data_IF_624061413050
#
_entry.id   IF_624061413050
#
_cell.length_a   1.000
_cell.length_b   1.000
_cell.length_c   1.000
_cell.angle_alpha   90.00
_cell.angle_beta   90.00
_cell.angle_gamma   90.00
#
_symmetry.space_group_name_H-M   'P 1'
#
loop_
_entity.id
_entity.type
_entity.pdbx_description
1 polymer ?
#
# COMPACT_ATOMS: atom_id res chain seq x y z
N UNK A 1 -4.98 9.06 17.10
CA UNK A 1 -3.82 7.55 16.50
C UNK A 1 -2.64 6.91 17.15
N UNK A 2 -1.77 6.45 17.33
CA UNK A 2 -0.65 5.63 17.35
C UNK A 2 -0.27 5.00 16.47
N UNK A 3 1.14 5.03 16.08
CA UNK A 3 1.87 4.18 14.83
C UNK A 3 3.23 4.30 15.25
N UNK A 4 3.90 2.78 14.92
CA UNK A 4 5.29 2.68 15.80
C UNK A 4 6.47 3.53 14.17
N UNK A 5 7.11 3.90 15.25
CA UNK A 5 8.09 5.26 14.31
C UNK A 5 9.42 4.36 14.32
N UNK A 6 9.91 3.96 12.85
CA UNK A 6 11.19 3.04 12.68
C UNK A 6 12.23 3.77 12.83
N UNK A 7 12.30 5.07 13.01
CA UNK A 7 13.60 5.75 13.30
C UNK A 7 14.14 5.46 14.96
N UNK A 8 12.23 6.22 15.75
CA UNK A 8 12.99 5.78 17.37
C UNK A 8 12.48 4.63 17.77
N UNK A 9 12.03 3.23 17.18
CA UNK A 9 11.84 2.22 17.65
C UNK A 9 10.92 2.22 18.35
N UNK A 10 9.78 3.06 18.13
CA UNK A 10 8.95 2.98 19.38
C UNK A 10 7.51 3.62 19.27
N UNK A 11 6.39 3.21 19.88
CA UNK A 11 4.82 3.38 19.45
C UNK A 11 4.76 4.85 19.68
N UNK A 12 4.17 5.51 18.99
CA UNK A 12 4.45 7.11 19.41
C UNK A 12 2.92 7.62 19.01
N UNK A 13 2.42 8.53 19.78
CA UNK A 13 1.23 9.67 19.35
C UNK A 13 1.25 10.13 17.95
N UNK A 14 1.01 9.63 16.61
CA UNK A 14 0.94 10.38 15.71
C UNK A 14 0.77 12.19 15.70
N UNK A 15 1.34 13.06 15.38
CA UNK A 15 0.90 14.33 15.33
C UNK A 15 1.42 14.92 14.08
N UNK A 16 0.00 15.43 13.53
CA UNK A 16 0.65 16.09 12.01
C UNK A 16 1.49 17.23 12.27
N UNK A 17 2.27 17.82 11.02
CA UNK A 17 3.02 19.24 10.87
C UNK A 17 1.87 19.97 10.60
N UNK A 18 1.11 19.96 10.57
CA UNK A 18 0.01 20.63 10.62
C UNK A 18 -1.47 20.64 11.04
N UNK A 19 -2.31 21.16 11.47
CA UNK A 19 -3.65 20.38 12.24
C UNK A 19 -4.36 20.07 10.82
N UNK A 20 -5.52 18.77 10.92
CA UNK A 20 -5.81 18.55 10.30
C UNK A 20 -5.35 17.75 8.68
N UNK A 21 -3.97 18.04 8.68
CA UNK A 21 -3.46 17.62 6.95
C UNK A 21 -2.36 16.56 7.66
N UNK A 22 -2.12 15.91 6.24
CA UNK A 22 -1.18 14.73 6.95
C UNK A 22 -0.32 14.54 4.91
N UNK A 23 0.58 14.92 5.31
CA UNK A 23 1.76 14.86 4.14
C UNK A 23 2.45 13.48 4.54
N UNK A 24 2.51 12.47 3.18
CA UNK A 24 2.42 10.99 2.82
C UNK A 24 3.23 10.91 1.83
N UNK A 25 4.97 10.29 1.85
CA UNK A 25 5.40 9.36 0.45
C UNK A 25 5.66 8.28 0.95
N UNK A 26 5.78 7.34 -0.16
CA UNK A 26 5.28 6.14 -0.06
C UNK A 26 6.62 5.60 -1.30
N UNK A 27 7.69 4.86 -1.47
CA UNK A 27 8.45 4.82 -2.30
C UNK A 27 8.07 4.00 -3.02
N UNK A 28 8.36 4.72 -4.30
CA UNK A 28 7.39 3.14 -5.51
C UNK A 28 8.44 2.29 -6.17
N UNK A 29 8.16 1.62 -7.10
CA UNK A 29 8.76 0.53 -7.89
C UNK A 29 9.52 1.29 -8.72
N UNK A 30 10.68 0.46 -8.94
CA UNK A 30 11.45 0.37 -10.10
C UNK A 30 10.39 -0.75 -10.98
N UNK A 31 9.84 0.39 -12.50
CA UNK A 31 9.41 -0.24 -13.17
C UNK A 31 9.66 -0.81 -14.64
N UNK A 32 10.15 -2.39 -14.35
CA UNK A 32 11.06 -2.84 -15.29
C UNK A 32 10.54 -4.17 -15.89
N UNK A 33 9.63 -4.46 -15.01
CA UNK A 33 8.71 -5.87 -15.06
C UNK A 33 7.23 -6.07 -14.03
N UNK A 34 6.85 -6.89 -14.36
CA UNK A 34 5.45 -7.32 -14.00
C UNK A 34 5.75 -7.07 -12.30
N UNK A 35 4.49 -6.48 -11.27
CA UNK A 35 4.54 -6.59 -10.30
C UNK A 35 4.24 -7.70 -9.58
N UNK A 36 4.94 -8.27 -8.81
CA UNK A 36 5.05 -9.63 -7.85
C UNK A 36 4.21 -9.21 -6.43
N UNK A 37 3.80 -10.18 -5.77
CA UNK A 37 2.60 -9.93 -4.94
C UNK A 37 3.68 -9.28 -3.53
N UNK A 38 4.94 -9.08 -3.25
CA UNK A 38 5.64 -8.04 -2.46
C UNK A 38 5.58 -6.95 -2.82
N UNK A 39 5.45 -6.36 -3.98
CA UNK A 39 5.01 -4.97 -4.63
C UNK A 39 3.55 -4.40 -4.00
N UNK A 40 2.84 -5.61 -3.90
CA UNK A 40 1.57 -5.21 -3.34
C UNK A 40 1.13 -5.02 -2.09
N UNK A 41 1.93 -5.25 -1.33
CA UNK A 41 1.85 -5.18 0.16
C UNK A 41 2.21 -3.81 0.45
N UNK A 42 3.14 -2.90 0.40
CA UNK A 42 3.40 -1.47 0.32
C UNK A 42 1.72 -0.78 0.06
N UNK A 43 1.57 -0.95 -1.40
CA UNK A 43 0.01 -0.66 -1.59
C UNK A 43 -0.83 -0.35 -0.83
N UNK A 44 -1.38 -1.50 -0.48
CA UNK A 44 -2.34 -1.52 0.57
C UNK A 44 -2.19 -1.64 1.74
N UNK A 45 -0.91 -1.58 2.03
CA UNK A 45 -0.75 -1.07 3.69
C UNK A 45 -0.74 0.05 3.99
N UNK A 46 -0.33 1.04 2.90
CA UNK A 46 -0.23 2.62 2.90
C UNK A 46 -1.17 3.35 2.41
N UNK A 47 -2.75 2.50 1.65
CA UNK A 47 -3.78 2.86 1.38
C UNK A 47 -4.73 2.71 2.60
N UNK A 48 -4.75 1.44 3.29
CA UNK A 48 -5.16 1.39 4.54
C UNK A 48 -4.97 2.66 5.44
N UNK A 49 -3.75 2.77 5.65
CA UNK A 49 -3.12 4.01 6.92
C UNK A 49 -3.95 5.28 6.29
N UNK A 50 -3.89 5.57 4.91
CA UNK A 50 -4.53 6.54 4.00
C UNK A 50 -6.31 6.66 4.75
N UNK A 51 -6.64 5.82 4.61
CA UNK A 51 -8.35 5.55 4.61
C UNK A 51 -8.11 5.34 6.19
N UNK A 52 -7.33 5.62 6.86
CA UNK A 52 -7.29 5.10 8.55
C UNK A 52 -7.71 7.07 9.04
N UNK A 53 -6.42 7.05 8.51
CA UNK A 53 -6.48 8.51 9.04
C UNK A 53 -8.09 9.71 7.88
N UNK A 54 -8.20 9.28 6.91
CA UNK A 54 -9.31 10.04 6.29
C UNK A 54 -10.53 9.98 7.25
N UNK A 55 -10.72 8.44 7.55
CA UNK A 55 -11.72 8.52 8.66
C UNK A 55 -11.98 8.87 10.41
N UNK A 56 -10.65 9.41 10.23
CA UNK A 56 -10.36 10.49 12.07
C UNK A 56 -10.16 11.55 11.10
N UNK A 57 -10.24 11.81 10.15
CA UNK A 57 -11.09 13.56 9.52
C UNK A 57 -9.82 13.96 9.01
N UNK A 58 -8.10 13.54 9.02
CA UNK A 58 -7.34 13.91 8.23
C UNK A 58 -7.51 14.05 6.73
N UNK A 59 -7.36 15.44 6.29
CA UNK A 59 -6.81 15.13 4.37
C UNK A 59 -5.61 15.14 4.52
N UNK A 60 -5.42 14.02 4.01
CA UNK A 60 -4.02 13.06 3.55
C UNK A 60 -3.71 13.68 2.13
N UNK A 61 -2.58 13.93 1.50
CA UNK A 61 -1.81 14.44 0.40
C UNK A 61 -0.88 13.19 0.15
N UNK A 62 -0.99 12.64 -0.55
CA UNK A 62 -0.02 11.27 -0.59
C UNK A 62 0.78 11.56 -1.92
N UNK A 63 2.31 10.69 -1.92
CA UNK A 63 2.93 10.83 -3.05
C UNK A 63 3.81 9.72 -3.18
N UNK A 64 3.83 8.86 -3.98
CA UNK A 64 4.86 7.82 -4.78
C UNK A 64 5.38 7.83 -5.47
N UNK A 65 6.76 7.37 -5.89
CA UNK A 65 7.37 7.67 -7.01
C UNK A 65 6.92 6.43 -8.00
N UNK A 66 7.41 7.12 -9.73
CA UNK A 66 8.10 5.69 -10.47
C UNK A 66 9.81 6.08 -10.79
N UNK A 67 10.43 5.14 -10.22
CA UNK A 67 11.59 5.05 -10.56
C UNK A 67 11.75 4.17 -12.48
N UNK A 68 11.79 5.04 -12.93
CA UNK A 68 11.88 4.96 -14.53
C UNK A 68 13.34 5.38 -15.22
N UNK A 69 13.97 5.19 -14.38
CA UNK A 69 15.95 5.25 -14.98
C UNK A 69 16.50 3.88 -14.35
N UNK A 70 17.13 3.06 -14.25
CA UNK A 70 17.65 2.10 -13.84
C UNK A 70 18.65 1.30 -14.47
N UNK A 71 19.87 0.31 -13.81
CA UNK A 71 20.06 -0.61 -14.82
C UNK A 71 19.49 -1.73 -15.34
N UNK A 72 18.50 -2.30 -14.57
CA UNK A 72 17.26 -3.31 -14.86
C UNK A 72 16.39 -2.84 -15.79
N UNK A 73 16.48 -1.45 -16.29
CA UNK A 73 15.18 -1.23 -16.97
C UNK A 73 15.81 -0.80 -18.55
N UNK A 74 17.11 0.06 -18.54
CA UNK A 74 18.12 -0.17 -19.67
C UNK A 74 18.51 -1.45 -20.44
N UNK A 75 18.43 -2.88 -19.07
CA UNK A 75 18.85 -3.83 -20.03
C UNK A 75 17.37 -4.60 -20.35
N UNK A 76 16.45 -3.95 -19.65
CA UNK A 76 15.11 -4.78 -20.22
C UNK A 76 14.87 -4.23 -21.64
N UNK A 77 15.21 -3.07 -21.62
CA UNK A 77 15.26 -2.31 -23.56
C UNK A 77 15.96 -2.74 -24.54
N UNK A 78 17.21 -3.49 -23.94
CA UNK A 78 18.20 -3.93 -24.81
C UNK A 78 17.60 -5.40 -25.30
N UNK A 79 17.01 -5.76 -23.85
CA UNK A 79 16.59 -7.70 -24.09
C UNK A 79 15.06 -7.16 -25.14
N UNK A 80 14.31 -6.52 -24.76
CA UNK A 80 12.95 -6.33 -25.80
C UNK A 80 13.32 -5.84 -26.88
N UNK A 81 14.37 -4.76 -27.30
CA UNK A 81 15.08 -4.05 -28.66
C UNK A 81 13.77 -3.26 -28.82
N UNK A 82 13.72 -2.26 -27.42
CA UNK A 82 12.66 -1.28 -27.33
C UNK A 82 13.73 -0.03 -26.30
N UNK A 83 12.73 0.64 -26.46
CA UNK A 83 13.16 2.14 -25.69
C UNK A 83 12.90 1.90 -23.71
N UNK A 84 13.64 2.95 -23.16
CA UNK A 84 13.14 2.55 -21.60
C UNK A 84 11.98 2.97 -21.60
N UNK A 85 11.51 4.39 -22.10
CA UNK A 85 9.94 5.06 -22.16
C UNK A 85 8.78 4.18 -21.97
N UNK A 86 9.21 3.25 -23.18
CA UNK A 86 8.28 2.18 -23.74
C UNK A 86 8.10 0.98 -22.44
N UNK A 87 9.37 0.41 -22.00
CA UNK A 87 9.46 -0.90 -21.03
C UNK A 87 8.62 0.23 -19.91
N UNK A 88 9.07 1.40 -19.66
CA UNK A 88 8.32 2.40 -18.10
C UNK A 88 6.84 2.50 -18.34
N UNK A 89 6.37 3.05 -19.38
CA UNK A 89 5.50 3.12 -19.32
C UNK A 89 4.22 2.08 -19.43
N UNK A 90 4.61 0.75 -19.88
CA UNK A 90 3.84 -0.15 -20.04
C UNK A 90 3.66 -0.89 -18.29
N UNK A 91 5.08 -0.98 -17.72
CA UNK A 91 5.11 -1.59 -16.27
C UNK A 91 4.47 -0.52 -15.35
N UNK A 92 4.25 0.64 -15.54
CA UNK A 92 3.54 1.61 -15.12
C UNK A 92 1.95 1.10 -14.63
N UNK A 93 1.43 1.02 -16.16
CA UNK A 93 0.20 0.74 -16.30
C UNK A 93 0.02 -0.99 -15.80
N UNK A 94 0.84 -1.21 -16.12
CA UNK A 94 0.64 -2.64 -15.00
C UNK A 94 0.31 -2.64 -13.57
N UNK A 95 1.47 -1.97 -12.85
CA UNK A 95 1.01 -2.00 -11.59
C UNK A 95 -0.28 -0.79 -10.90
N UNK A 96 -0.37 -0.17 -12.18
CA UNK A 96 -2.10 0.65 -11.59
C UNK A 96 -3.05 -0.03 -11.92
N UNK A 97 -2.73 -1.35 -13.03
CA UNK A 97 -3.93 -1.98 -12.82
C UNK A 97 -3.85 -3.05 -11.74
N UNK A 98 -3.02 -3.49 -11.28
CA UNK A 98 -2.98 -4.37 -9.92
C UNK A 98 -3.33 -2.88 -8.73
N UNK A 99 -2.79 -2.06 -8.86
CA UNK A 99 -3.27 -1.12 -7.82
C UNK A 99 -5.08 -0.76 -7.63
N UNK A 100 -5.42 -0.58 -8.83
CA UNK A 100 -6.96 -0.34 -8.45
C UNK A 100 -7.68 -1.75 -8.52
N UNK A 101 -7.46 -3.09 -8.79
CA UNK A 101 -7.57 -4.19 -8.44
C UNK A 101 -7.63 -4.71 -7.02
N UNK A 102 -6.92 -4.17 -6.33
CA UNK A 102 -6.97 -3.99 -4.98
C UNK A 102 -7.17 -3.36 -4.17
N UNK A 103 -8.28 -2.28 -4.66
CA UNK A 103 -9.33 -1.29 -4.41
C UNK A 103 -8.08 -0.20 -3.38
N UNK A 104 -7.14 0.00 -4.01
CA UNK A 104 -5.94 1.38 -3.72
C UNK A 104 -6.31 2.63 -4.49
N UNK A 105 -6.41 3.54 -3.68
CA UNK A 105 -6.79 4.64 -4.44
C UNK A 105 -5.15 5.07 -4.84
N UNK A 106 -5.21 5.59 -6.26
CA UNK A 106 -4.35 6.54 -6.86
C UNK A 106 -3.56 7.37 -5.98
N UNK A 107 -2.12 7.57 -5.56
CA UNK A 107 -1.30 8.68 -4.67
C UNK A 107 -2.24 9.61 -5.21
N UNK A 108 -2.03 11.09 -4.78
CA UNK A 108 -2.16 12.57 -5.44
C UNK A 108 -1.24 12.66 -6.30
N UNK A 109 -0.16 12.30 -6.04
CA UNK A 109 1.35 12.37 -6.87
C UNK A 109 2.15 11.45 -6.99
N UNK A 110 2.41 11.37 -8.07
CA UNK A 110 3.23 10.24 -9.15
C UNK A 110 4.65 10.86 -9.60
N UNK A 111 5.34 11.28 -8.87
CA UNK A 111 6.04 11.43 -9.86
C UNK A 111 7.85 10.56 -10.55
N UNK A 112 7.92 10.99 -11.53
CA UNK A 112 8.75 10.56 -12.05
C UNK A 112 10.67 10.93 -12.03
N UNK A 113 11.68 10.21 -12.04
CA UNK A 113 12.75 10.09 -11.86
C UNK A 113 13.34 11.03 -13.23
N UNK A 114 12.73 10.79 -14.08
CA UNK A 114 13.04 11.44 -15.58
C UNK A 114 12.81 12.66 -15.47
N UNK A 115 11.52 13.16 -14.41
CA UNK A 115 10.61 14.53 -15.09
C UNK A 115 11.39 15.52 -13.73
N UNK A 116 12.28 15.40 -12.77
CA UNK A 116 12.73 15.45 -11.61
C UNK A 116 14.65 16.12 -11.69
N UNK A 117 14.65 15.53 -13.04
CA UNK A 117 16.07 15.41 -13.33
C UNK A 117 17.06 16.71 -13.06
N UNK A 118 16.48 18.05 -13.17
CA UNK A 118 17.65 19.26 -12.82
C UNK A 118 17.49 19.72 -11.82
N UNK A 119 16.04 19.19 -10.75
CA UNK A 119 16.34 19.38 -9.77
C UNK A 119 17.28 18.13 -8.80
N UNK A 120 17.42 17.06 -9.37
CA UNK A 120 18.40 16.11 -8.90
C UNK A 120 20.11 16.64 -8.68
N UNK A 121 20.16 16.79 -10.16
CA UNK A 121 21.29 17.31 -10.70
C UNK A 121 22.11 18.59 -9.40
N UNK A 122 20.79 19.41 -9.65
CA UNK A 122 21.46 20.63 -8.47
C UNK A 122 21.31 20.43 -7.02
N UNK A 123 20.43 19.20 -6.26
CA UNK A 123 20.83 18.95 -5.21
C UNK A 123 22.54 18.03 -4.84
N UNK A 124 22.87 16.98 -5.69
CA UNK A 124 23.76 16.57 -5.98
C UNK A 124 24.79 17.66 -5.44
N UNK A 125 24.95 18.78 -6.92
CA UNK A 125 25.80 19.97 -7.10
C UNK A 125 25.86 20.44 -5.17
N UNK A 126 24.72 20.60 -4.83
CA UNK A 126 24.81 21.28 -3.40
C UNK A 126 25.40 20.32 -2.26
N UNK A 127 25.64 19.13 -2.53
CA UNK A 127 26.10 17.88 -1.64
C UNK A 127 28.00 18.13 -1.86
N UNK A 128 28.07 18.18 -3.14
CA UNK A 128 29.53 18.33 -3.44
C UNK A 128 30.15 19.73 -2.94
N UNK A 129 29.48 20.79 -3.10
CA UNK A 129 29.77 22.03 -2.70
C UNK A 129 29.92 22.00 -0.83
N UNK A 130 28.95 21.24 -0.44
CA UNK A 130 28.96 21.37 0.97
C UNK A 130 30.28 20.74 1.66
N UNK A 131 30.57 19.54 0.68
CA UNK A 131 31.43 18.91 1.00
C UNK A 131 31.09 17.55 1.59
N UNK A 132 29.95 16.80 1.51
CA UNK A 132 29.80 15.89 1.73
C UNK A 132 29.26 14.79 1.01
N UNK A 133 29.75 15.52 -0.35
CA UNK A 133 29.79 14.51 -1.57
C UNK A 133 31.25 14.61 -1.99
N UNK A 134 31.65 14.14 -3.15
CA UNK A 134 32.87 14.18 -3.65
C UNK A 134 32.51 13.27 -5.28
N UNK A 135 33.58 14.28 -6.08
CA UNK A 135 33.77 13.82 -7.90
C UNK A 135 34.44 13.07 -7.92
N UNK A 136 34.67 11.88 -8.89
CA UNK A 136 35.81 11.35 -8.81
C UNK A 136 35.56 10.70 -10.80
N UNK A 137 36.57 10.72 -11.54
CA UNK A 137 36.59 10.67 -12.66
C UNK A 137 35.15 10.45 -13.67
N UNK A 138 34.39 11.57 -12.95
CA UNK A 138 32.81 11.52 -13.52
C UNK A 138 31.81 11.32 -12.27
N UNK A 139 32.41 10.20 -11.83
CA UNK A 139 31.07 9.64 -10.93
C UNK A 139 31.03 11.06 -10.01
N UNK A 140 30.18 9.94 -8.85
CA UNK A 140 29.94 11.12 -7.58
C UNK A 140 29.64 10.33 -6.41
N UNK A 141 29.74 10.30 -5.31
CA UNK A 141 30.05 10.11 -4.19
C UNK A 141 29.32 10.49 -2.95
N UNK A 142 29.07 10.19 -2.05
CA UNK A 142 27.70 10.63 -0.91
C UNK A 142 29.44 10.07 0.05
N UNK A 143 29.97 11.08 0.75
CA UNK A 143 30.80 10.45 2.05
C UNK A 143 30.10 9.87 3.11
N UNK A 144 29.92 8.79 3.55
CA UNK A 144 28.66 8.54 4.90
C UNK A 144 29.39 9.24 5.73
N UNK A 145 30.88 8.92 6.10
CA UNK A 145 31.42 9.45 7.33
C UNK A 145 30.69 10.98 7.52
N UNK A 146 30.49 11.79 6.55
CA UNK A 146 29.89 13.44 6.82
C UNK A 146 28.93 13.55 7.92
N UNK A 147 27.96 12.07 7.66
CA UNK A 147 27.24 12.17 8.81
C UNK A 147 27.07 11.04 10.17
N UNK A 148 27.03 11.68 11.26
CA UNK A 148 27.61 11.47 12.48
C UNK A 148 26.69 10.69 12.73
N UNK A 149 25.09 10.94 12.61
CA UNK A 149 24.69 10.07 12.68
C UNK A 149 24.05 8.87 11.50
N UNK A 150 24.56 8.20 10.57
CA UNK A 150 24.51 7.64 9.58
C UNK A 150 23.66 5.95 10.88
N UNK A 151 23.08 5.60 9.92
CA UNK A 151 22.92 3.97 11.34
C UNK A 151 21.51 4.48 12.27
N UNK A 152 21.37 5.79 12.14
CA UNK A 152 19.43 5.60 12.59
C UNK A 152 19.08 5.10 12.61
N UNK A 153 18.20 4.73 11.07
CA UNK A 153 16.80 4.30 10.89
C UNK A 153 17.37 3.13 11.08
N UNK A 154 18.39 2.19 10.35
CA UNK A 154 18.82 0.69 10.41
C UNK A 154 18.94 0.25 11.45
N UNK A 155 19.05 1.27 12.65
CA UNK A 155 19.52 0.47 13.62
C UNK A 155 20.90 -0.31 13.86
N UNK A 156 21.69 -0.34 12.69
CA UNK A 156 22.87 -1.00 13.16
C UNK A 156 24.30 -0.50 13.02
N UNK A 157 24.81 -1.23 13.75
CA UNK A 157 26.83 -0.42 13.71
C UNK A 157 27.22 0.13 12.25
N UNK A 158 27.76 1.05 12.55
CA UNK A 158 28.24 1.17 10.66
C UNK A 158 29.35 -0.11 10.67
N UNK A 159 30.07 -0.86 11.56
CA UNK A 159 31.03 -2.10 10.98
C UNK A 159 30.07 -3.03 10.61
N UNK A 160 29.43 -3.57 11.15
CA UNK A 160 27.92 -4.75 10.68
C UNK A 160 27.37 -4.50 9.34
N UNK A 161 27.32 -2.67 8.92
CA UNK A 161 26.70 -2.69 7.32
C UNK A 161 27.41 -2.65 6.71
N UNK A 162 28.76 -2.83 7.08
CA UNK A 162 30.02 -3.08 5.83
C UNK A 162 30.02 -4.59 5.44
N UNK A 163 29.75 -5.73 6.66
CA UNK A 163 29.37 -6.63 6.38
C UNK A 163 28.11 -7.55 5.24
N UNK A 164 27.29 -6.60 5.44
CA UNK A 164 25.59 -6.99 4.62
C UNK A 164 25.44 -6.25 3.51
N UNK A 165 26.69 -5.13 3.29
CA UNK A 165 26.61 -3.96 1.99
C UNK A 165 27.24 -4.62 0.83
N UNK A 166 26.73 -4.87 -0.56
CA UNK A 166 26.94 -5.32 -1.40
C UNK A 166 28.46 -4.11 -1.67
N UNK A 167 29.15 -4.92 -1.08
CA UNK A 167 30.76 -3.67 -1.18
C UNK A 167 31.20 -4.25 -2.48
N UNK A 168 30.45 -3.26 -3.74
CA UNK A 168 31.73 -3.15 -4.96
C UNK A 168 33.02 -2.62 -4.57
N UNK A 169 34.20 -3.15 -4.61
CA UNK A 169 35.46 -2.80 -4.42
C UNK A 169 35.37 -1.88 -5.38
N UNK A 170 34.84 -0.73 -5.46
CA UNK A 170 35.13 0.61 -6.37
C UNK A 170 36.69 0.92 -5.64
N UNK A 171 37.61 1.20 -6.43
CA UNK A 171 38.87 1.92 -5.87
C UNK A 171 38.69 2.76 -5.68
N UNK A 172 37.77 3.75 -6.46
CA UNK A 172 37.38 5.24 -6.66
C UNK A 172 36.84 5.98 -5.46
N UNK A 173 36.56 4.77 -4.42
CA UNK A 173 35.58 5.32 -3.58
C UNK A 173 36.50 5.78 -2.07
N UNK A 174 36.22 6.77 -1.48
CA UNK A 174 36.86 7.09 -0.07
C UNK A 174 36.81 5.93 0.95
N UNK A 175 35.68 5.77 1.30
CA UNK A 175 35.03 4.62 1.89
C UNK A 175 34.28 3.66 1.63
N UNK A 176 34.37 2.11 1.63
CA UNK A 176 33.40 1.44 1.19
C UNK A 176 32.06 1.52 1.03
N UNK A 177 31.73 2.09 2.22
CA UNK A 177 30.12 2.33 2.63
C UNK A 177 29.42 3.58 1.68
N UNK A 178 30.47 4.57 0.95
CA UNK A 178 29.88 5.61 0.48
C UNK A 178 29.27 4.98 -0.77
N UNK A 179 27.77 5.89 -0.94
CA UNK A 179 27.18 5.38 -2.61
C UNK A 179 27.27 6.64 -3.07
N UNK A 180 26.50 5.97 -4.70
CA UNK A 180 26.91 6.28 -5.70
C UNK A 180 25.13 7.64 -5.63
N UNK A 181 25.93 8.93 -6.01
CA UNK A 181 24.71 9.92 -6.21
C UNK A 181 24.38 9.88 -7.76
N UNK A 182 25.79 9.83 -8.59
CA UNK A 182 26.15 10.29 -10.16
C UNK A 182 26.41 9.07 -10.58
N UNK A 183 26.22 8.49 -11.64
CA UNK A 183 27.27 7.55 -11.90
C UNK A 183 27.39 7.84 -13.62
N UNK A 184 28.35 7.87 -14.42
CA UNK A 184 28.94 8.45 -15.52
C UNK A 184 28.91 7.14 -16.56
N UNK A 185 27.62 6.71 -17.57
CA UNK A 185 27.29 6.29 -18.58
C UNK A 185 27.52 6.54 -19.78
N UNK A 186 27.65 5.44 -20.53
CA UNK A 186 27.66 5.70 -22.47
C UNK A 186 26.75 4.64 -22.57
N UNK A 187 25.55 3.84 -21.91
CA UNK A 187 24.96 2.96 -21.84
C UNK A 187 23.22 3.45 -21.38
N UNK A 188 22.27 3.58 -22.41
CA UNK A 188 21.07 3.53 -22.21
C UNK A 188 20.52 5.13 -22.21
N UNK A 189 19.71 5.62 -21.66
CA UNK A 189 18.88 6.94 -21.38
C UNK A 189 20.47 7.95 -20.59
N UNK A 190 20.85 8.96 -20.52
CA UNK A 190 21.81 9.87 -19.61
C UNK A 190 21.44 11.20 -19.97
N UNK A 191 21.56 12.06 -18.76
CA UNK A 191 21.71 13.82 -18.94
C UNK A 191 23.18 14.09 -18.67
N UNK A 192 23.17 15.66 -18.95
CA UNK A 192 24.53 16.32 -18.96
C UNK A 192 24.34 16.67 -17.60
N UNK A 193 25.57 16.57 -16.96
CA UNK A 193 25.64 17.53 -15.52
C UNK A 193 27.28 17.83 -15.63
N UNK A 194 27.34 19.01 -14.48
CA UNK A 194 28.69 19.18 -14.18
C UNK A 194 29.41 18.01 -14.07
N UNK A 195 29.53 16.91 -13.93
CA UNK A 195 30.58 15.97 -13.40
C UNK A 195 30.53 15.01 -15.00
N UNK A 196 29.74 15.37 -15.81
CA UNK A 196 29.89 14.65 -17.21
C UNK A 196 28.49 14.25 -17.58
N UNK A 197 28.14 13.20 -18.75
CA UNK A 197 27.41 12.87 -18.83
C UNK A 197 26.82 11.49 -18.49
N UNK A 198 25.67 11.25 -17.59
CA UNK A 198 25.48 10.02 -16.97
C UNK A 198 23.83 9.60 -16.40
N UNK A 199 23.78 9.44 -14.70
CA UNK A 199 22.49 8.84 -14.18
C UNK A 199 22.33 9.33 -12.78
N UNK A 200 21.50 9.36 -11.97
CA UNK A 200 21.62 9.53 -10.74
C UNK A 200 21.57 8.02 -10.10
N UNK A 201 22.30 8.24 -8.83
CA UNK A 201 22.05 6.87 -7.93
C UNK A 201 20.50 6.68 -7.55
N UNK A 202 19.98 5.48 -7.37
CA UNK A 202 18.78 5.42 -6.84
C UNK A 202 18.51 5.86 -5.28
N UNK A 203 19.43 6.40 -4.81
CA UNK A 203 19.20 6.68 -3.43
C UNK A 203 18.90 8.27 -3.08
N UNK A 204 18.98 9.07 -4.55
CA UNK A 204 18.79 10.71 -3.96
C UNK A 204 17.43 10.65 -4.64
N UNK A 205 16.88 9.90 -5.31
CA UNK A 205 15.47 10.45 -6.55
C UNK A 205 14.20 11.06 -5.24
N UNK A 206 13.82 9.69 -4.24
CA UNK A 206 12.86 9.96 -3.21
C UNK A 206 13.15 11.05 -2.35
N UNK A 207 14.32 11.70 -2.42
CA UNK A 207 14.28 12.93 -1.23
C UNK A 207 14.12 14.08 -1.92
N UNK A 208 15.01 14.46 -3.40
CA UNK A 208 14.42 15.00 -4.48
C UNK A 208 13.00 15.75 -5.15
N UNK A 209 12.44 14.25 -5.14
CA UNK A 209 11.09 13.76 -4.95
C UNK A 209 10.05 14.59 -4.30
N UNK A 210 10.33 14.08 -2.65
CA UNK A 210 9.54 14.40 -1.37
C UNK A 210 9.31 16.36 -1.25
N UNK A 211 11.02 16.65 -1.64
CA UNK A 211 11.27 18.46 -2.00
C UNK A 211 10.26 19.16 -2.45
N UNK A 212 10.24 18.57 -3.74
CA UNK A 212 9.52 19.22 -4.98
C UNK A 212 8.23 18.51 -4.97
N UNK A 213 7.44 17.38 -4.46
CA UNK A 213 6.23 17.24 -4.32
C UNK A 213 5.31 18.15 -3.20
N UNK A 214 5.96 18.68 -1.89
CA UNK A 214 5.45 19.57 -0.64
C UNK A 214 5.88 20.97 -0.44
N UNK A 215 7.01 21.39 -1.57
CA UNK A 215 7.16 22.46 -1.26
C UNK A 215 8.40 22.57 0.38
N UNK A 216 8.95 21.62 0.49
CA UNK A 216 9.66 21.35 1.48
C UNK A 216 10.23 20.09 1.97
N UNK A 217 11.98 19.42 2.98
CA UNK A 217 12.49 18.84 2.81
C UNK A 217 11.71 17.46 4.01
N UNK A 218 10.96 18.42 5.10
CA UNK A 218 10.20 17.59 5.85
C UNK A 218 8.88 17.63 5.59
N UNK A 219 8.31 15.97 6.02
CA UNK A 219 6.77 15.61 5.83
C UNK A 219 6.21 14.64 7.16
N UNK A 220 5.43 14.95 6.89
CA UNK A 220 4.31 14.02 8.30
C UNK A 220 5.27 12.27 8.54
N UNK A 221 4.85 12.10 7.35
CA UNK A 221 4.65 10.28 7.18
C UNK A 221 5.66 9.90 5.86
N UNK A 222 6.74 9.29 5.91
CA UNK A 222 7.49 8.42 5.16
C UNK A 222 7.58 7.04 5.25
N UNK A 223 7.55 6.19 4.11
CA UNK A 223 7.18 4.46 3.93
C UNK A 223 7.37 3.87 2.59
N UNK A 224 7.51 2.81 3.20
CA UNK A 224 7.94 1.79 2.39
C UNK A 224 7.81 -0.10 2.59
N UNK A 225 8.84 -1.24 2.21
CA UNK A 225 9.07 -2.40 2.69
C UNK A 225 10.03 -2.22 3.34
N UNK A 226 10.11 -3.07 4.39
CA UNK A 226 11.36 -3.16 5.62
C UNK A 226 12.50 -3.26 4.58
N UNK A 227 12.98 -3.76 3.89
CA UNK A 227 13.87 -4.01 2.60
C UNK A 227 14.26 -2.49 2.09
N UNK A 228 13.78 -1.71 2.09
CA UNK A 228 13.99 -0.48 2.17
C UNK A 228 14.41 0.35 3.10
N UNK A 229 14.21 0.06 4.01
CA UNK A 229 15.21 0.59 5.73
C UNK A 229 16.55 0.56 5.67
N UNK A 230 17.48 -0.12 5.32
CA UNK A 230 18.83 -0.01 4.64
C UNK A 230 18.92 -1.18 3.59
N UNK A 231 19.76 -0.25 2.44
CA UNK A 231 20.66 0.93 2.52
C UNK A 231 19.53 2.48 2.47
N UNK A 232 18.33 2.28 1.27
CA UNK A 232 18.22 3.24 0.98
C UNK A 232 17.22 4.24 1.67
N UNK A 233 16.49 4.13 2.83
CA UNK A 233 16.05 5.21 3.32
C UNK A 233 16.83 5.76 4.84
N UNK A 234 17.96 5.12 4.86
CA UNK A 234 19.29 5.61 5.53
C UNK A 234 20.10 6.29 4.66
N UNK A 235 20.23 5.61 3.70
CA UNK A 235 20.81 6.49 2.24
C UNK A 235 20.14 7.99 2.40
N UNK A 236 19.03 8.23 2.22
CA UNK A 236 17.92 9.15 2.28
C UNK A 236 17.99 10.17 3.24
N UNK A 237 17.80 9.82 4.04
CA UNK A 237 17.51 10.67 5.81
C UNK A 237 19.48 11.13 5.75
N UNK A 238 20.44 10.33 5.52
CA UNK A 238 21.72 10.92 5.38
C UNK A 238 22.17 12.60 4.36
N UNK A 239 21.32 11.81 3.20
CA UNK A 239 21.09 13.27 2.36
C UNK A 239 20.54 14.67 2.91
N UNK A 240 19.47 13.93 3.18
CA UNK A 240 18.42 15.21 3.68
C UNK A 240 18.94 16.20 4.67
N UNK A 241 19.95 14.95 6.24
CA UNK A 241 20.47 15.80 6.69
C UNK A 241 21.44 16.72 6.14
N UNK A 242 22.42 16.10 5.74
CA UNK A 242 23.43 17.05 4.90
C UNK A 242 23.23 18.38 4.23
N UNK A 243 21.73 18.21 4.11
CA UNK A 243 21.51 19.39 3.03
C UNK A 243 20.25 20.03 3.51
N UNK A 244 19.66 20.06 4.63
CA UNK A 244 18.77 20.53 5.17
C UNK A 244 18.56 20.43 6.31
N UNK A 245 19.30 19.84 7.14
CA UNK A 245 20.11 19.46 8.39
C UNK A 245 17.82 18.99 8.71
N UNK A 246 17.76 18.08 8.40
CA UNK A 246 16.02 17.22 8.84
C UNK A 246 16.54 15.60 8.69
N UNK A 247 15.43 14.96 9.04
CA UNK A 247 15.27 13.59 9.27
C UNK A 247 14.45 13.22 7.92
N UNK A 248 14.35 14.14 6.90
CA UNK A 248 13.01 13.86 5.86
C UNK A 248 11.74 13.66 6.47
N UNK A 249 11.18 12.59 7.62
CA UNK A 249 10.16 12.70 7.64
C UNK A 249 9.82 12.38 9.38
N UNK A 250 9.20 12.90 9.68
CA UNK A 250 8.67 12.82 11.43
C UNK A 250 8.17 11.35 11.61
N UNK A 251 7.43 10.43 10.68
CA UNK A 251 7.63 9.14 11.26
C UNK A 251 7.67 8.32 10.01
N UNK A 252 8.58 7.18 10.41
CA UNK A 252 9.02 6.53 9.45
C UNK A 252 8.47 5.26 9.61
N UNK A 253 7.57 4.59 8.53
CA UNK A 253 6.52 3.43 8.40
C UNK A 253 7.07 2.30 7.68
N UNK A 254 7.60 0.80 7.97
CA UNK A 254 7.81 0.09 7.21
C UNK A 254 7.02 -1.18 7.21
N UNK A 255 6.20 -1.57 6.37
CA UNK A 255 5.67 -2.90 6.27
C UNK A 255 6.76 -4.23 5.89
N UNK A 256 6.30 -5.32 6.63
CA UNK A 256 7.23 -6.59 6.85
C UNK A 256 7.21 -6.98 5.62
N UNK A 257 8.00 -8.32 5.23
CA UNK A 257 8.32 -9.12 4.10
C UNK A 257 7.06 -10.27 4.10
N UNK A 258 7.21 -10.55 2.94
CA UNK A 258 6.02 -11.49 2.16
C UNK A 258 7.33 -12.59 1.89
N UNK A 259 6.22 -13.91 2.37
CA UNK A 259 6.83 -15.15 2.51
C UNK A 259 5.83 -16.10 1.58
N UNK A 260 6.36 -16.99 0.87
CA UNK A 260 5.70 -17.79 0.40
C UNK A 260 5.72 -19.26 0.99
N UNK A 261 4.84 -20.18 1.40
CA UNK A 261 4.53 -21.52 2.00
C UNK A 261 6.32 -21.74 2.87
N UNK A 262 6.10 -20.43 3.89
CA UNK A 262 7.04 -19.92 4.90
C UNK A 262 9.08 -20.02 4.37
N UNK A 263 8.69 -19.90 3.04
CA UNK A 263 9.99 -19.95 2.39
C UNK A 263 10.12 -18.37 1.66
N UNK A 264 11.09 -17.33 2.41
CA UNK A 264 11.15 -16.07 1.44
C UNK A 264 11.51 -16.11 0.45
N UNK A 265 10.63 -15.41 -0.60
CA UNK A 265 9.91 -15.16 -2.13
C UNK A 265 11.11 -14.45 -2.57
N UNK A 266 11.66 -15.08 -3.51
CA UNK A 266 13.24 -14.15 -4.39
C UNK A 266 13.44 -14.72 -5.65
N UNK A 267 13.91 -13.99 -6.46
CA UNK A 267 13.82 -14.53 -7.87
C UNK A 267 14.79 -15.71 -8.10
N UNK A 268 15.89 -16.13 -6.91
CA UNK A 268 17.05 -16.86 -7.30
C UNK A 268 16.50 -18.64 -6.57
N UNK A 269 15.16 -18.44 -5.90
CA UNK A 269 14.40 -19.92 -5.65
C UNK A 269 13.52 -20.01 -6.61
N UNK A 270 13.44 -19.23 -7.35
CA UNK A 270 11.95 -19.28 -8.40
C UNK A 270 10.52 -19.06 -8.03
N UNK A 271 10.22 -18.86 -7.00
CA UNK A 271 9.12 -18.65 -6.00
C UNK A 271 8.39 -17.83 -5.71
N UNK A 272 8.75 -16.44 -6.97
CA UNK A 272 8.02 -15.45 -6.98
C UNK A 272 6.97 -15.37 -7.95
N UNK A 273 5.53 -14.82 -7.30
CA UNK A 273 4.44 -15.27 -7.05
C UNK A 273 4.12 -13.61 -7.92
N UNK A 274 3.18 -13.62 -8.83
CA UNK A 274 2.78 -12.63 -9.78
C UNK A 274 1.74 -11.99 -9.34
N UNK A 275 1.32 -10.46 -9.02
CA UNK A 275 0.21 -9.96 -8.51
C UNK A 275 -0.80 -10.40 -9.60
N UNK A 276 -0.89 -10.09 -10.38
CA UNK A 276 -2.26 -10.00 -11.55
C UNK A 276 -2.53 -12.03 -11.43
N UNK A 277 -1.52 -12.77 -11.49
CA UNK A 277 -1.77 -13.96 -11.56
C UNK A 277 -2.89 -14.69 -10.21
N UNK A 278 -2.50 -14.27 -9.08
CA UNK A 278 -3.21 -14.07 -7.53
C UNK A 278 -4.48 -13.23 -8.33
N UNK A 279 -4.51 -12.43 -8.37
CA UNK A 279 -6.19 -11.48 -8.39
C UNK A 279 -7.05 -12.26 -9.55
N UNK A 280 -6.07 -12.77 -10.52
CA UNK A 280 -7.28 -13.59 -11.21
C UNK A 280 -7.67 -14.63 -11.20
N UNK A 281 -6.87 -15.63 -10.04
CA UNK A 281 -7.34 -16.35 -9.67
C UNK A 281 -8.47 -16.11 -8.31
N UNK A 282 -8.10 -15.46 -7.19
CA UNK A 282 -8.69 -15.41 -6.38
C UNK A 282 -9.57 -14.08 -5.89
N UNK A 283 -9.58 -13.18 -7.09
CA UNK A 283 -10.05 -11.97 -7.06
C UNK A 283 -9.20 -10.80 -5.99
N UNK A 284 -9.37 -9.13 -6.76
CA UNK A 284 -8.32 -8.18 -5.58
C UNK A 284 -9.12 -7.91 -4.19
N UNK A 285 -10.39 -8.13 -3.52
CA UNK A 285 -10.49 -8.18 -2.24
C UNK A 285 -10.37 -9.81 -1.74
N UNK A 286 -10.12 -10.19 -1.73
CA UNK A 286 -9.63 -11.78 -1.63
C UNK A 286 -8.01 -11.69 -1.31
N UNK A 287 -6.97 -11.04 -2.22
CA UNK A 287 -5.61 -10.97 -2.26
C UNK A 287 -5.71 -9.47 -0.91
N UNK A 288 -6.36 -8.71 -1.10
CA UNK A 288 -6.55 -7.76 0.04
C UNK A 288 -6.67 -8.11 1.43
N UNK A 289 -7.54 -8.49 1.53
CA UNK A 289 -7.62 -9.03 2.96
C UNK A 289 -6.70 -9.95 3.19
N UNK A 290 -6.04 -11.08 2.55
CA UNK A 290 -4.86 -11.56 3.09
C UNK A 290 -3.65 -10.68 3.03
N UNK A 291 -3.48 -9.72 2.24
CA UNK A 291 -2.20 -9.00 2.49
C UNK A 291 -2.50 -8.45 4.02
N UNK A 292 -3.70 -8.08 4.35
CA UNK A 292 -4.15 -7.16 5.98
C UNK A 292 -4.47 -8.11 6.90
N UNK A 293 -4.27 -9.75 6.65
CA UNK A 293 -4.69 -10.55 7.39
C UNK A 293 -3.80 -10.84 8.52
N UNK A 294 -2.59 -10.15 8.82
CA UNK A 294 -1.24 -9.78 9.66
C UNK A 294 -1.28 -8.35 9.89
N UNK A 295 -0.71 -8.28 11.52
CA UNK A 295 0.09 -6.26 11.80
C UNK A 295 0.33 -6.12 10.45
N UNK A 296 0.82 -5.17 10.25
CA UNK A 296 1.44 -4.53 8.70
C UNK A 296 3.03 -4.94 8.74
N UNK A 297 3.72 -4.76 10.41
CA UNK A 297 5.43 -4.42 10.54
C UNK A 297 5.58 -6.22 10.39
N UNK A 298 4.65 -7.20 10.74
CA UNK A 298 5.01 -8.38 10.53
C UNK A 298 5.10 -9.02 9.19
N UNK A 299 6.08 -10.32 9.19
CA UNK A 299 6.32 -11.01 7.92
C UNK A 299 4.47 -11.54 7.84
N UNK A 300 4.56 -11.54 6.62
CA UNK A 300 3.39 -12.48 5.71
C UNK A 300 3.41 -13.54 5.38
N UNK A 301 2.75 -14.52 5.80
CA UNK A 301 3.14 -15.97 4.87
C UNK A 301 2.12 -16.11 4.28
N UNK A 302 2.28 -16.10 2.92
CA UNK A 302 1.09 -16.70 1.30
C UNK A 302 1.09 -18.04 1.36
N UNK A 303 0.22 -18.59 1.01
CA UNK A 303 -0.02 -19.57 1.07
C UNK A 303 -1.62 -20.02 0.52
N UNK A 304 -1.88 -21.70 -0.43
CA UNK A 304 -3.24 -21.37 -1.01
C UNK A 304 -4.53 -21.54 0.44
N UNK A 305 -4.11 -22.45 1.58
CA UNK A 305 -5.07 -22.46 2.91
C UNK A 305 -5.10 -20.54 3.13
N UNK A 306 -4.08 -20.37 3.13
CA UNK A 306 -4.45 -18.07 3.55
C UNK A 306 -5.65 -17.64 2.79
N UNK A 307 -5.20 -17.87 0.94
CA UNK A 307 -6.36 -17.15 0.23
C UNK A 307 -7.40 -18.06 0.45
N UNK A 308 -7.60 -19.69 0.58
CA UNK A 308 -8.91 -20.15 0.57
C UNK A 308 -9.76 -19.15 2.25
N UNK A 309 -9.00 -19.36 3.20
CA UNK A 309 -9.15 -18.81 4.43
C UNK A 309 -9.81 -17.07 4.27
N UNK A 310 -9.39 -16.88 3.65
CA UNK A 310 -9.49 -15.43 2.67
C UNK A 310 -10.94 -15.29 2.17
N UNK A 311 -10.70 -16.11 0.64
CA UNK A 311 -11.75 -16.31 0.00
C UNK A 311 -13.69 -16.87 0.66
N UNK A 312 -13.21 -17.51 1.67
CA UNK A 312 -14.39 -18.26 2.55
C UNK A 312 -14.97 -16.37 3.50
N UNK A 313 -14.02 -15.72 4.03
CA UNK A 313 -14.57 -14.55 4.63
C UNK A 313 -15.05 -13.79 3.62
N UNK A 314 -14.83 -13.24 2.33
CA UNK A 314 -14.93 -12.35 1.61
C UNK A 314 -16.52 -12.77 1.21
N UNK A 315 -16.59 -13.76 0.52
CA UNK A 315 -18.04 -14.77 0.18
C UNK A 315 -18.64 -14.31 1.33
N UNK A 316 -18.62 -14.67 2.64
CA UNK A 316 -19.71 -14.32 3.86
C UNK A 316 -19.86 -13.27 3.87
N UNK A 317 -19.12 -12.07 4.19
CA UNK A 317 -19.04 -10.91 4.12
C UNK A 317 -19.77 -10.00 3.32
N UNK A 318 -19.55 -10.64 2.19
CA UNK A 318 -20.67 -10.06 0.94
C UNK A 318 -21.83 -10.80 0.92
N UNK A 319 -22.44 -12.22 1.37
CA UNK A 319 -23.38 -12.73 1.44
C UNK A 319 -24.34 -11.82 2.59
N UNK A 320 -24.06 -11.76 3.38
CA UNK A 320 -24.29 -10.87 4.89
C UNK A 320 -24.35 -9.63 4.56
N UNK A 321 -24.04 -8.99 3.95
CA UNK A 321 -24.21 -7.50 3.25
C UNK A 321 -25.37 -7.46 2.72
N UNK A 322 -25.55 -8.43 1.44
CA UNK A 322 -26.56 -8.50 0.20
C UNK A 322 -27.49 -8.53 0.85
N UNK A 323 -27.80 -9.54 1.73
CA UNK A 323 -28.95 -9.76 2.61
C UNK A 323 -29.45 -9.25 3.63
N UNK A 324 -28.09 -8.32 3.66
CA UNK A 324 -29.51 -6.98 4.79
C UNK A 324 -29.36 -5.91 4.01
N UNK A 325 -28.84 -5.69 3.20
CA UNK A 325 -29.34 -5.00 1.82
C UNK A 325 -30.91 -5.03 1.43
N UNK A 326 -30.80 -6.35 0.96
CA UNK A 326 -32.18 -6.67 0.33
C UNK A 326 -33.33 -6.85 1.27
N UNK A 327 -33.26 -6.86 3.23
CA UNK A 327 -34.08 -6.61 3.86
C UNK A 327 -34.53 -5.03 4.04
N UNK A 328 -33.45 -4.27 3.97
CA UNK A 328 -33.48 -3.22 4.18
C UNK A 328 -34.64 -2.50 3.02
N UNK A 329 -34.06 -2.79 1.70
CA UNK A 329 -34.86 -2.28 0.64
C UNK A 329 -35.75 -2.77 0.55
N UNK A 330 -36.18 -4.02 1.14
CA UNK A 330 -38.31 -4.73 0.97
C UNK A 330 -38.59 -3.83 1.50
N UNK A 331 -38.41 -3.06 2.65
CA UNK A 331 -39.03 -2.72 4.06
C UNK A 331 -38.60 -0.85 3.53
N UNK A 332 -38.40 -0.77 2.70
CA UNK A 332 -37.78 0.56 2.46
C UNK A 332 -37.19 1.32 3.14
N UNK A 333 -36.39 0.77 4.37
CA UNK A 333 -35.87 1.04 5.32
C UNK A 333 -34.22 1.82 5.35
N UNK A 334 -33.73 1.43 4.14
CA UNK A 334 -32.60 1.52 3.48
C UNK A 334 -32.11 3.19 3.86
N UNK A 335 -31.39 3.48 4.54
CA UNK A 335 -30.89 5.10 4.92
C UNK A 335 -29.12 4.95 5.19
N UNK A 336 -28.58 5.44 4.21
CA UNK A 336 -26.89 5.35 3.86
C UNK A 336 -26.30 6.76 5.09
N UNK A 337 -27.37 7.64 5.13
CA UNK A 337 -27.07 8.73 6.19
C UNK A 337 -27.31 8.33 7.66
N UNK A 338 -28.30 7.72 7.91
CA UNK A 338 -28.20 7.06 9.39
C UNK A 338 -27.23 7.23 10.13
N UNK A 339 -27.00 7.17 11.52
CA UNK A 339 -26.08 6.51 11.86
C UNK A 339 -25.69 5.16 12.00
N UNK A 340 -23.84 5.00 12.11
CA UNK A 340 -23.50 3.91 12.01
C UNK A 340 -23.59 3.49 13.64
N UNK A 341 -23.45 1.92 13.83
CA UNK A 341 -23.50 1.07 15.16
C UNK A 341 -22.20 1.15 15.73
N UNK A 342 -22.42 2.31 16.69
CA UNK A 342 -21.14 2.87 17.44
C UNK A 342 -20.39 2.01 17.83
N UNK A 343 -21.05 0.83 18.85
CA UNK A 343 -20.16 0.25 19.49
C UNK A 343 -19.28 -1.01 18.55
N UNK A 344 -19.66 -1.29 17.65
CA UNK A 344 -19.49 -1.92 16.37
C UNK A 344 -18.31 -1.10 16.16
N UNK A 345 -18.40 0.30 15.16
CA UNK A 345 -17.82 1.03 14.67
C UNK A 345 -16.33 1.91 15.68
N UNK A 346 -16.53 2.03 16.80
CA UNK A 346 -15.21 2.32 17.87
C UNK A 346 -14.49 1.25 18.48
N UNK A 347 -15.02 -0.47 18.11
CA UNK A 347 -14.06 -1.43 18.15
C UNK A 347 -13.49 -1.99 17.13
N UNK A 348 -13.60 -1.28 15.85
CA UNK A 348 -12.95 -1.62 14.82
C UNK A 348 -11.76 -0.37 14.84
N UNK A 349 -12.49 1.24 14.78
CA UNK A 349 -11.45 2.03 14.72
C UNK A 349 -10.45 1.91 16.06
N UNK A 350 -10.74 1.35 17.30
CA UNK A 350 -9.85 1.59 18.40
C UNK A 350 -8.64 0.29 17.49
N UNK A 351 -9.00 -0.62 17.11
CA UNK A 351 -7.73 -1.47 16.39
C UNK A 351 -6.93 -0.65 15.45
N UNK A 352 -7.74 0.59 14.84
CA UNK A 352 -7.26 0.63 13.40
C UNK A 352 -6.14 2.00 14.37
N UNK A 353 -6.37 2.48 15.25
CA UNK A 353 -5.70 3.57 15.62
C UNK A 353 -4.78 3.28 16.80
N UNK A 354 -4.41 1.92 16.92
CA UNK A 354 -3.54 1.27 17.53
C UNK A 354 -2.27 0.32 16.66
N UNK A 355 -1.92 1.45 15.94
CA UNK A 355 -0.54 0.89 15.22
C UNK A 355 -1.12 -0.17 14.04
N UNK A 356 -2.39 0.73 13.31
CA UNK A 356 -2.84 -0.45 12.37
C UNK A 356 -2.67 -1.47 12.73
N UNK A 357 -3.70 -1.65 13.43
CA UNK A 357 -3.76 -3.35 13.69
C UNK A 357 -4.65 -3.90 13.30
N UNK A 358 -4.64 -4.37 11.99
CA UNK A 358 -5.78 -4.75 10.96
C UNK A 358 -6.12 -6.50 11.10
N UNK A 359 -5.21 -7.19 12.03
CA UNK A 359 -5.88 -8.73 12.51
C UNK A 359 -6.92 -8.31 13.46
N UNK A 360 -6.82 -7.13 14.40
CA UNK A 360 -8.04 -6.63 15.70
C UNK A 360 -9.00 -6.25 14.92
N UNK A 361 -8.98 -5.23 14.05
CA UNK A 361 -9.90 -4.55 12.93
C UNK A 361 -10.58 -5.55 12.16
N UNK A 362 -10.35 -6.45 11.77
CA UNK A 362 -10.75 -7.58 10.88
C UNK A 362 -11.84 -8.45 11.94
N UNK A 363 -11.26 -8.51 13.46
CA UNK A 363 -11.93 -9.23 14.43
C UNK A 363 -13.25 -8.64 15.20
N UNK A 364 -13.04 -7.44 14.81
CA UNK A 364 -14.09 -6.28 15.11
C UNK A 364 -14.82 -6.31 14.12
N UNK A 365 -14.69 -6.29 12.73
CA UNK A 365 -15.76 -6.65 11.98
C UNK A 365 -16.66 -7.67 11.50
N UNK A 366 -15.70 -9.13 11.58
CA UNK A 366 -15.85 -10.23 12.04
C UNK A 366 -17.35 -10.39 13.20
N UNK A 367 -17.17 -9.92 14.16
CA UNK A 367 -18.21 -9.29 15.36
C UNK A 367 -19.45 -8.84 14.73
N UNK A 368 -18.79 -7.56 14.33
CA UNK A 368 -20.37 -7.02 13.38
C UNK A 368 -20.93 -7.69 12.38
N UNK A 369 -20.68 -8.49 11.79
CA UNK A 369 -21.13 -8.99 10.67
C UNK A 369 -21.79 -10.21 11.38
N UNK A 370 -21.45 -11.14 12.57
CA UNK A 370 -22.26 -12.26 13.17
C UNK A 370 -23.06 -11.39 13.93
N UNK A 371 -23.54 -9.93 14.62
CA UNK A 371 -24.54 -9.63 15.25
C UNK A 371 -25.55 -9.00 13.90
N UNK A 372 -25.30 -8.82 13.04
CA UNK A 372 -26.00 -8.11 11.08
C UNK A 372 -26.29 -9.53 11.08
N UNK A 373 -26.00 -11.10 11.25
CA UNK A 373 -26.72 -12.31 10.93
C UNK A 373 -27.83 -12.84 12.01
N UNK A 374 -27.25 -12.45 13.17
CA UNK A 374 -28.25 -12.71 14.25
C UNK A 374 -29.38 -11.76 14.45
N UNK A 375 -29.34 -10.76 13.63
CA UNK A 375 -30.80 -9.39 13.33
C UNK A 375 -31.29 -10.19 12.02
N UNK A 376 -30.80 -10.55 11.37
CA UNK A 376 -31.83 -11.07 9.93
C UNK A 376 -31.92 -11.96 10.56
N UNK A 377 -31.82 -13.20 11.37
CA UNK A 377 -32.77 -14.22 11.41
C UNK A 377 -34.02 -14.17 12.49
N UNK A 378 -33.86 -12.79 13.44
CA UNK A 378 -35.59 -12.98 14.37
C UNK A 378 -36.70 -12.38 12.89
N UNK A 379 -37.48 -13.20 14.10
CA UNK A 379 -39.19 -12.87 13.54
C UNK A 379 -39.53 -11.80 13.05
N UNK A 380 -39.12 -11.10 14.19
CA UNK A 380 -39.29 -9.99 14.15
C UNK A 380 -38.17 -8.64 13.40
N UNK A 381 -37.45 -8.18 12.45
CA UNK A 381 -36.47 -7.50 12.48
C UNK A 381 -36.68 -6.42 12.17
N UNK A 382 -35.53 -5.68 13.23
CA UNK A 382 -35.27 -4.46 13.82
C UNK A 382 -34.74 -4.01 12.61
N UNK A 383 -35.37 -3.37 11.70
CA UNK A 383 -34.58 -2.02 10.54
C UNK A 383 -33.55 -1.22 10.64
N UNK A 384 -34.25 -0.58 12.22
CA UNK A 384 -33.45 0.69 12.54
C UNK A 384 -31.91 0.20 12.67
N UNK A 385 -31.66 -1.20 13.47
CA UNK A 385 -30.35 -1.95 13.82
C UNK A 385 -29.68 -2.67 13.26
N UNK A 386 -30.66 -2.87 11.79
CA UNK A 386 -29.62 -3.79 10.81
C UNK A 386 -29.47 -2.78 10.36
N UNK A 387 -30.00 -1.19 9.83
CA UNK A 387 -29.36 -0.18 8.90
C UNK A 387 -28.04 0.73 9.70
N UNK A 388 -27.85 0.71 10.88
CA UNK A 388 -26.89 1.14 11.64
C UNK A 388 -25.57 0.19 11.31
N UNK A 389 -25.93 -1.29 11.62
CA UNK A 389 -24.92 -2.12 11.54
C UNK A 389 -24.27 -2.24 10.27
N UNK A 390 -25.47 -2.26 9.34
CA UNK A 390 -24.41 -2.01 7.81
C UNK A 390 -23.71 -0.87 7.74
N UNK A 391 -24.27 0.11 8.11
CA UNK A 391 -23.70 1.33 7.64
C UNK A 391 -22.44 1.30 8.41
N UNK A 392 -21.99 0.55 9.84
CA UNK A 392 -20.77 0.38 10.40
C UNK A 392 -20.01 0.08 9.55
N UNK A 393 -20.49 -1.61 9.07
CA UNK A 393 -19.78 -2.50 8.45
C UNK A 393 -19.17 -1.37 6.94
N UNK A 394 -20.26 -1.17 6.35
CA UNK A 394 -19.77 -0.19 5.15
C UNK A 394 -18.68 0.79 5.48
N UNK A 395 -18.49 1.29 6.34
CA UNK A 395 -17.26 2.21 6.92
C UNK A 395 -16.25 1.38 7.24
N UNK A 396 -16.24 -0.09 7.46
CA UNK A 396 -15.06 -0.52 7.96
C UNK A 396 -14.69 -1.21 6.73
N UNK A 397 -15.50 -1.73 5.24
CA UNK A 397 -14.90 -2.22 4.39
C UNK A 397 -14.36 -0.77 3.83
N UNK A 398 -14.78 0.20 3.72
CA UNK A 398 -13.95 1.79 3.41
C UNK A 398 -12.76 1.43 3.59
N UNK A 399 -12.49 1.38 5.29
CA UNK A 399 -11.29 1.94 5.54
C UNK A 399 -10.13 0.91 5.53
N UNK A 400 -10.78 -0.20 5.08
CA UNK A 400 -9.96 -1.98 4.95
C UNK A 400 -9.68 -1.99 3.22
N UNK A 401 -10.45 -1.30 2.60
CA UNK A 401 -10.32 -1.20 1.25
C UNK A 401 -10.75 -2.28 0.78
N UNK A 402 -11.84 -2.84 1.47
CA UNK A 402 -12.32 -3.81 0.80
C UNK A 402 -13.67 -3.50 -0.25
N UNK A 403 -13.42 -3.53 -1.65
CA UNK A 403 -14.52 -3.29 -2.82
C UNK A 403 -15.35 -4.24 -2.94
N UNK A 404 -16.66 -4.67 -2.33
CA UNK A 404 -17.37 -5.59 -2.48
C UNK A 404 -18.66 -5.55 -3.36
N UNK A 405 -18.60 -6.79 -4.39
CA UNK A 405 -19.61 -6.79 -4.92
C UNK A 405 -21.25 -6.95 -4.18
N UNK A 406 -21.57 -6.16 -3.39
CA UNK A 406 -22.73 -6.34 -3.04
C UNK A 406 -23.85 -6.07 -3.74
N UNK A 407 -24.65 -6.65 -3.82
CA UNK A 407 -25.65 -6.60 -5.07
C UNK A 407 -26.85 -5.93 -4.16
N UNK A 408 -27.31 -5.04 -4.98
CA UNK A 408 -28.74 -4.44 -4.70
C UNK A 408 -29.95 -5.15 -5.42
N UNK A 409 -31.27 -5.35 -4.73
CA UNK A 409 -31.93 -5.79 -5.55
C UNK A 409 -33.16 -4.69 -6.22
N UNK A 410 -33.19 -5.01 -7.86
CA UNK A 410 -34.73 -4.35 -8.52
C UNK A 410 -36.00 -4.27 -7.93
N UNK A 411 -36.77 -3.67 -8.24
CA UNK A 411 -38.17 -3.54 -7.88
C UNK A 411 -38.53 -5.06 -8.68
N UNK A 412 -38.13 -5.45 -9.36
CA UNK A 412 -38.76 -6.70 -10.14
C UNK A 412 -37.85 -8.13 -9.06
N UNK A 413 -36.90 -7.80 -8.03
CA UNK A 413 -36.01 -8.67 -7.45
C UNK A 413 -37.09 -8.89 -6.36
N UNK A 414 -37.67 -7.52 -5.94
CA UNK A 414 -37.90 -7.32 -4.71
C UNK A 414 -39.69 -8.21 -4.47
N UNK A 415 -40.32 -7.76 -6.08
CA UNK A 415 -41.66 -8.95 -6.16
C UNK A 415 -40.93 -10.26 -6.37
N UNK A 416 -40.17 -10.66 -6.99
CA UNK A 416 -39.34 -12.11 -7.18
C UNK A 416 -39.82 -12.75 -5.64
N UNK A 417 -38.79 -11.91 -4.55
CA UNK A 417 -38.02 -12.59 -3.53
C UNK A 417 -40.41 -12.50 -2.42
N UNK A 418 -41.17 -11.61 -2.48
CA UNK A 418 -42.27 -11.46 -1.98
C UNK A 418 -43.19 -12.64 -2.53
N UNK A 419 -43.26 -13.01 -4.17
CA UNK A 419 -43.26 -14.34 -4.23
C UNK A 419 -43.04 -15.64 -3.93
N UNK A 420 -41.61 -15.92 -4.12
CA UNK A 420 -40.48 -16.84 -3.00
C UNK A 420 -41.65 -16.97 -2.15
N UNK A 421 -41.49 -15.93 -1.08
CA UNK A 421 -41.88 -16.43 0.50
C UNK A 421 -43.20 -16.24 0.54
N UNK A 422 -44.28 -15.64 -0.56
CA UNK A 422 -45.76 -16.37 -0.66
C UNK A 422 -45.74 -17.63 -0.94
N UNK A 423 -45.33 -18.22 -2.26
CA UNK A 423 -45.20 -19.56 -2.62
C UNK A 423 -44.88 -20.37 -1.07
N UNK A 424 -43.24 -20.50 -0.61
CA UNK A 424 -43.05 -20.79 0.85
C UNK A 424 -44.65 -20.99 1.51
N UNK A 425 -45.36 -20.43 1.81
CA UNK A 425 -46.65 -20.03 3.02
C UNK A 425 -47.38 -21.06 2.15
N UNK A 426 -47.92 -21.05 1.03
CA UNK A 426 -48.91 -21.68 0.61
C UNK A 426 -48.33 -23.26 0.07
N UNK A 427 -47.29 -23.62 0.09
CA UNK A 427 -46.77 -25.40 -0.23
C UNK A 427 -46.47 -25.41 -1.57
N UNK A 428 -46.40 -24.28 -2.18
CA UNK A 428 -46.21 -24.25 -3.69
C UNK A 428 -44.74 -23.98 -3.70
N UNK A 429 -44.15 -25.93 -4.11
CA UNK A 429 -42.55 -25.47 -4.10
C UNK A 429 -42.13 -25.13 -5.54
N UNK A 430 -43.00 -25.42 -6.19
CA UNK A 430 -42.34 -25.35 -7.85
C UNK A 430 -42.21 -24.10 -8.14
N UNK A 431 -43.07 -23.08 -7.85
CA UNK A 431 -43.25 -21.97 -7.80
C UNK A 431 -41.74 -20.81 -7.16
N UNK A 432 -41.82 -21.94 -5.48
CA UNK A 432 -40.93 -21.65 -4.52
C UNK A 432 -39.48 -21.56 -5.54
N UNK A 433 -38.96 -22.86 -5.66
CA UNK A 433 -37.52 -23.07 -6.28
C UNK A 433 -37.43 -22.55 -7.51
N UNK A 434 -38.42 -22.12 -8.34
CA UNK A 434 -38.15 -21.27 -9.67
C UNK A 434 -37.62 -19.79 -8.97
N UNK A 435 -38.44 -19.31 -8.25
CA UNK A 435 -38.22 -18.19 -7.98
C UNK A 435 -36.87 -18.02 -6.99
N UNK A 436 -36.32 -18.56 -6.04
CA UNK A 436 -35.67 -18.73 -5.58
C UNK A 436 -34.15 -18.83 -6.12
N UNK A 437 -33.98 -20.34 -7.68
CA UNK A 437 -33.33 -20.66 -8.25
C UNK A 437 -32.88 -18.99 -9.12
N UNK A 438 -33.77 -17.96 -9.50
CA UNK A 438 -33.58 -17.26 -9.97
C UNK A 438 -32.79 -15.88 -9.25
N UNK A 439 -33.45 -16.00 -7.78
CA UNK A 439 -33.12 -14.83 -7.17
C UNK A 439 -30.89 -15.23 -6.50
N UNK A 440 -31.02 -16.32 -6.33
CA UNK A 440 -29.72 -17.24 -6.24
C UNK A 440 -28.52 -16.88 -7.60
N UNK A 441 -29.26 -16.93 -8.93
CA UNK A 441 -28.46 -16.82 -9.65
C UNK A 441 -28.36 -15.81 -9.86
N UNK A 442 -28.96 -14.27 -9.23
CA UNK A 442 -28.51 -12.99 -8.87
C UNK A 442 -27.44 -12.59 -8.09
N UNK A 443 -27.58 -13.69 -6.70
CA UNK A 443 -26.11 -13.59 -5.59
C UNK A 443 -27.22 -12.92 -4.81
N UNK A 444 -28.71 -12.89 -4.59
CA UNK A 444 -29.17 -11.98 -3.59
C UNK A 444 -29.68 -12.67 -2.42
N UNK A 445 -30.10 -14.15 -2.73
CA UNK A 445 -30.25 -14.96 -1.41
C UNK A 445 -29.12 -16.19 -1.57
#
# INVERSE_FOLDING_TARGET
>A
MKLYNSYTQKVEDFKPMEEGKVSMYVCGPTVYNDPHIGNARPIVVFDTLIKTLEALGYDVTSASNYTDVDDKIIAKAIEEQKTEKEITDRYITEFEKIRTALGARKPDHTPRVTETMDQIIAFIDNLVKNGSAYAVDGDVYFRVNADEHYGEISHQPIDDLKVGARIDENSKKENPLDFTLWKTTDKGIQWDSPWGKGRPGWHTECVVMINDVFGRPLIDIHGGGNDLKFPHHENEVAQARMSWDTTLANTWVHNGMIKIDNIKMSKSLGNVMLAKDLINEFSGPVCRLTLISTHYRDPLNISEKTLEDSSKEIAKITKTMTQALLQLDLADAYDQHAAKDETAWNAFMNAMTDDLNTPNAITAMQSAIKELNGSLRKRELDYKRINELYNALTGMLYVLGLDLDIKRATDEDKEMYRAWKQAVKEKNFDLADSCRAKLIEKGLV
#
